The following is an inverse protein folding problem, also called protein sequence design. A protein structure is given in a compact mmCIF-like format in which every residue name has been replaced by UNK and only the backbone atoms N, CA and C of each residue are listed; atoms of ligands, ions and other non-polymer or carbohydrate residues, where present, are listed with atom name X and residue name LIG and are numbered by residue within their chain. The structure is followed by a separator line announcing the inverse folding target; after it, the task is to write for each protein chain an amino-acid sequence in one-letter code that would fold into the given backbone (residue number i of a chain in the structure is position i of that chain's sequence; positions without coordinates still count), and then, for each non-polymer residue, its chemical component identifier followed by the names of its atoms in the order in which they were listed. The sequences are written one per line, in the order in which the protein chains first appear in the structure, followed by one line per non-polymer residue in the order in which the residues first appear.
data_IF_470164190556
#
_entry.id   IF_470164190556
#
_cell.length_a   1.000
_cell.length_b   1.000
_cell.length_c   1.000
_cell.angle_alpha   90.00
_cell.angle_beta   90.00
_cell.angle_gamma   90.00
#
_symmetry.space_group_name_H-M   'P 1'
#
loop_
_entity.id
_entity.type
_entity.pdbx_description
1 polymer ?
#
# COMPACT_ATOMS: atom_id res chain seq x y z
N UNK A 1 -40.95 3.55 23.34
CA UNK A 1 -40.45 1.74 22.79
C UNK A 1 -41.64 0.78 22.90
N UNK A 2 -41.78 0.43 23.82
CA UNK A 2 -43.30 -0.45 24.36
C UNK A 2 -44.51 0.04 23.36
N UNK A 3 -45.08 0.80 22.98
CA UNK A 3 -45.95 1.09 22.45
C UNK A 3 -45.78 1.30 20.81
N UNK A 4 -45.03 1.21 20.45
CA UNK A 4 -44.62 1.25 18.79
C UNK A 4 -44.38 0.41 18.76
N UNK A 5 -43.75 -0.68 19.57
CA UNK A 5 -43.36 -2.28 19.13
C UNK A 5 -45.02 -2.84 19.55
N UNK A 6 -45.57 -3.08 20.35
CA UNK A 6 -47.11 -2.96 20.42
C UNK A 6 -47.88 -3.18 19.08
N UNK A 7 -47.82 -1.70 18.44
CA UNK A 7 -48.65 -1.08 17.03
C UNK A 7 -48.06 -1.92 15.89
N UNK A 8 -46.52 -1.96 16.30
CA UNK A 8 -45.98 -2.50 14.83
C UNK A 8 -46.35 -4.21 14.93
N UNK A 9 -46.47 -4.91 15.77
CA UNK A 9 -46.97 -6.48 15.73
C UNK A 9 -48.34 -6.47 15.64
N UNK A 10 -49.17 -5.70 15.83
CA UNK A 10 -50.59 -5.29 15.95
C UNK A 10 -50.74 -5.50 14.10
N UNK A 11 -50.32 -4.45 13.34
CA UNK A 11 -50.08 -4.11 12.01
C UNK A 11 -49.42 -5.68 11.26
N UNK A 12 -48.12 -5.95 12.00
CA UNK A 12 -48.37 -6.98 11.21
C UNK A 12 -48.82 -8.54 10.88
N UNK A 13 -49.24 -8.58 12.01
CA UNK A 13 -50.56 -9.66 11.97
C UNK A 13 -51.63 -9.87 11.04
N UNK A 14 -51.94 -8.39 11.20
CA UNK A 14 -52.59 -7.53 9.56
C UNK A 14 -52.58 -8.45 8.22
N UNK A 15 -51.18 -8.13 8.12
CA UNK A 15 -50.90 -8.61 6.89
C UNK A 15 -50.67 -9.74 6.72
N UNK A 16 -51.42 -9.96 4.98
CA UNK A 16 -51.72 -10.96 3.73
C UNK A 16 -50.42 -12.07 4.09
N UNK A 17 -49.87 -13.26 4.22
CA UNK A 17 -48.89 -13.90 3.68
C UNK A 17 -47.97 -13.68 2.84
N UNK A 18 -48.40 -13.63 1.53
CA UNK A 18 -47.71 -12.42 0.77
C UNK A 18 -46.79 -11.34 1.45
N UNK A 19 -47.46 -10.40 1.94
CA UNK A 19 -46.88 -9.20 2.27
C UNK A 19 -45.96 -9.65 3.59
N UNK A 20 -45.89 -10.66 4.47
CA UNK A 20 -44.91 -11.04 5.99
C UNK A 20 -43.96 -11.98 4.51
N UNK A 21 -44.10 -12.76 3.28
CA UNK A 21 -42.73 -13.38 2.81
C UNK A 21 -42.27 -11.89 2.35
N UNK A 22 -42.89 -11.14 1.76
CA UNK A 22 -41.95 -9.58 1.19
C UNK A 22 -41.31 -9.35 1.75
N UNK A 23 -41.91 -8.93 3.07
CA UNK A 23 -41.20 -7.92 4.32
C UNK A 23 -40.28 -8.81 4.73
N UNK A 24 -39.77 -10.08 4.62
CA UNK A 24 -38.91 -11.04 5.00
C UNK A 24 -37.99 -11.33 4.27
N UNK A 25 -38.23 -11.46 2.96
CA UNK A 25 -37.06 -11.25 1.97
C UNK A 25 -36.15 -10.06 1.79
N UNK A 26 -36.98 -8.73 1.97
CA UNK A 26 -36.59 -7.80 1.18
C UNK A 26 -35.53 -7.39 3.14
N UNK A 27 -36.05 -7.75 4.32
CA UNK A 27 -35.13 -7.98 5.37
C UNK A 27 -33.89 -8.66 5.51
N UNK A 28 -33.73 -10.08 4.63
CA UNK A 28 -32.97 -10.50 4.36
C UNK A 28 -31.86 -9.77 3.61
N UNK A 29 -32.67 -9.49 2.29
CA UNK A 29 -31.53 -8.78 1.21
C UNK A 29 -31.01 -7.56 1.86
N UNK A 30 -31.74 -6.82 3.11
CA UNK A 30 -31.02 -5.71 4.00
C UNK A 30 -29.83 -6.22 4.48
N UNK A 31 -30.44 -7.15 5.16
CA UNK A 31 -29.20 -7.85 6.15
C UNK A 31 -27.58 -7.80 5.73
N UNK A 32 -28.18 -8.73 4.41
CA UNK A 32 -26.94 -9.16 3.45
C UNK A 32 -26.31 -7.78 2.95
N UNK A 33 -26.99 -7.06 2.26
CA UNK A 33 -26.57 -5.70 1.95
C UNK A 33 -25.43 -5.19 3.19
N UNK A 34 -26.16 -4.88 4.69
CA UNK A 34 -25.54 -4.33 5.41
C UNK A 34 -24.31 -5.59 5.93
N UNK A 35 -24.08 -6.71 5.29
CA UNK A 35 -23.01 -7.21 5.45
C UNK A 35 -23.16 -8.71 7.04
N UNK A 36 -24.19 -8.20 7.61
CA UNK A 36 -24.79 -8.70 8.80
C UNK A 36 -24.68 -10.37 8.58
N UNK A 37 -25.29 -11.00 7.58
CA UNK A 37 -25.31 -12.10 7.16
C UNK A 37 -24.24 -12.57 6.75
N UNK A 38 -23.15 -12.40 6.20
CA UNK A 38 -21.35 -12.43 6.05
C UNK A 38 -21.04 -12.52 7.60
N UNK A 39 -21.00 -11.27 8.30
CA UNK A 39 -20.57 -11.40 9.67
C UNK A 39 -20.28 -12.64 10.40
N UNK A 40 -21.96 -13.35 10.38
CA UNK A 40 -22.29 -14.36 11.11
C UNK A 40 -21.34 -15.80 10.49
N UNK A 41 -20.97 -15.93 9.31
CA UNK A 41 -20.72 -17.32 8.48
C UNK A 41 -18.98 -16.47 7.83
N UNK A 42 -18.49 -15.68 8.93
CA UNK A 42 -16.90 -15.92 8.55
C UNK A 42 -16.57 -17.10 9.28
N UNK A 43 -14.98 -17.19 8.83
CA UNK A 43 -14.29 -18.04 9.74
C UNK A 43 -13.74 -17.38 11.12
N UNK A 44 -13.44 -18.24 12.19
CA UNK A 44 -12.69 -17.90 12.90
C UNK A 44 -11.28 -17.12 12.82
N UNK A 45 -10.55 -16.16 13.13
CA UNK A 45 -9.09 -15.37 12.49
C UNK A 45 -8.17 -16.64 13.04
N UNK A 46 -8.41 -17.40 14.21
CA UNK A 46 -7.18 -18.84 14.69
C UNK A 46 -7.20 -19.92 13.58
N UNK A 47 -8.16 -20.30 12.72
CA UNK A 47 -7.72 -20.82 11.41
C UNK A 47 -7.11 -20.34 10.25
N UNK A 48 -6.45 -19.05 10.51
CA UNK A 48 -5.87 -18.54 9.36
C UNK A 48 -5.52 -18.77 8.47
N UNK A 49 -5.28 -19.25 7.23
CA UNK A 49 -4.42 -20.15 6.49
C UNK A 49 -4.55 -19.41 4.98
N UNK A 50 -3.72 -18.78 4.36
CA UNK A 50 -3.71 -18.43 3.07
C UNK A 50 -3.64 -19.15 1.52
N UNK A 51 -4.61 -19.53 0.69
CA UNK A 51 -4.11 -20.43 -0.33
C UNK A 51 -3.23 -20.30 -1.31
N UNK A 52 -2.41 -21.16 -1.94
CA UNK A 52 -1.56 -20.88 -2.96
C UNK A 52 -2.28 -20.67 -3.75
N UNK A 53 -1.86 -19.93 -4.85
CA UNK A 53 -2.30 -19.79 -6.32
C UNK A 53 -2.29 -21.42 -6.99
N UNK A 54 -3.91 -21.68 -7.36
CA UNK A 54 -4.04 -23.09 -8.12
C UNK A 54 -3.74 -23.03 -9.05
N UNK A 55 -3.53 -21.93 -10.33
CA UNK A 55 -3.02 -21.81 -11.67
C UNK A 55 -1.56 -21.61 -11.62
N UNK A 56 -0.89 -22.75 -11.94
CA UNK A 56 0.24 -22.91 -12.28
C UNK A 56 1.43 -21.50 -13.39
N UNK A 57 0.18 -20.74 -13.51
CA UNK A 57 0.91 -19.83 -13.65
C UNK A 57 2.09 -18.98 -12.61
N UNK A 58 3.57 -19.20 -12.69
CA UNK A 58 4.24 -18.41 -11.96
C UNK A 58 4.20 -17.13 -11.98
N UNK A 59 3.86 -16.25 -10.88
CA UNK A 59 3.52 -14.73 -11.09
C UNK A 59 4.80 -14.29 -11.31
N UNK A 60 5.01 -13.17 -12.78
CA UNK A 60 6.23 -12.83 -13.16
C UNK A 60 5.75 -11.21 -13.74
N UNK A 61 7.01 -10.68 -12.86
CA UNK A 61 6.56 -9.18 -13.14
C UNK A 61 7.17 -8.89 -14.63
N UNK A 62 6.38 -7.87 -15.10
CA UNK A 62 6.78 -7.54 -16.92
C UNK A 62 7.24 -6.55 -16.30
N UNK A 63 8.30 -5.68 -16.47
CA UNK A 63 8.40 -4.25 -16.52
C UNK A 63 8.45 -3.86 -18.16
N UNK A 64 8.43 -2.83 -18.12
CA UNK A 64 8.42 -2.35 -20.02
C UNK A 64 9.60 -1.09 -19.83
N UNK A 65 10.00 -0.44 -18.59
CA UNK A 65 10.73 0.06 -18.49
C UNK A 65 11.68 0.31 -17.22
N UNK A 66 12.61 0.18 -17.36
CA UNK A 66 13.60 0.59 -15.90
C UNK A 66 14.28 1.71 -15.69
N UNK A 67 14.19 2.25 -14.22
CA UNK A 67 15.53 3.16 -13.95
C UNK A 67 17.17 3.28 -14.03
N UNK A 68 17.58 3.89 -14.44
CA UNK A 68 18.82 3.72 -14.57
C UNK A 68 19.47 3.94 -12.95
N UNK A 69 20.25 2.77 -13.06
CA UNK A 69 21.12 2.58 -11.31
C UNK A 69 21.96 3.87 -11.19
N UNK A 70 21.76 4.57 -10.25
CA UNK A 70 22.83 5.52 -9.39
C UNK A 70 23.86 5.02 -8.59
N UNK A 71 23.46 4.04 -7.81
CA UNK A 71 24.62 3.53 -7.03
C UNK A 71 25.86 3.49 -7.32
N UNK A 72 27.33 4.05 -6.31
CA UNK A 72 28.24 3.73 -6.88
C UNK A 72 28.89 2.75 -6.19
N UNK A 73 28.13 1.47 -5.74
CA UNK A 73 28.91 -0.11 -5.35
C UNK A 73 30.34 0.28 -4.00
N UNK A 74 30.07 1.28 -3.73
CA UNK A 74 31.63 1.21 -3.11
C UNK A 74 31.05 0.74 -1.30
N UNK A 75 30.44 0.15 -1.45
CA UNK A 75 29.94 -0.44 0.05
C UNK A 75 29.42 0.15 1.02
N UNK A 76 29.07 1.02 0.39
CA UNK A 76 27.92 2.35 0.81
C UNK A 76 26.35 1.97 1.26
N UNK A 77 26.14 2.21 2.94
CA UNK A 77 24.28 1.39 2.63
C UNK A 77 23.56 2.20 1.75
N UNK A 78 22.66 1.19 1.29
CA UNK A 78 21.79 1.57 0.27
C UNK A 78 20.47 1.64 1.04
N UNK A 79 19.22 2.60 0.32
CA UNK A 79 17.92 2.85 0.21
C UNK A 79 17.45 3.62 -1.05
N UNK A 80 16.57 2.18 -1.20
CA UNK A 80 15.77 2.24 -2.66
C UNK A 80 14.28 2.75 -2.35
N UNK A 81 13.97 3.80 -2.62
CA UNK A 81 12.44 4.52 -2.16
C UNK A 81 11.77 4.21 -3.40
N UNK A 82 10.52 3.30 -3.65
CA UNK A 82 9.61 3.13 -4.64
C UNK A 82 8.65 3.61 -4.67
N UNK A 83 8.57 4.89 -5.28
CA UNK A 83 7.30 5.59 -5.03
C UNK A 83 5.88 4.71 -6.07
N UNK A 84 4.91 4.95 -5.61
CA UNK A 84 3.90 4.42 -6.27
C UNK A 84 3.12 5.61 -7.00
N UNK A 85 2.96 5.39 -8.41
CA UNK A 85 2.27 6.45 -9.02
C UNK A 85 1.39 5.99 -10.01
N UNK A 86 0.74 7.00 -10.05
CA UNK A 86 0.02 6.52 -11.31
C UNK A 86 0.72 7.55 -12.90
N UNK A 87 0.61 6.58 -13.74
CA UNK A 87 0.35 7.00 -15.23
C UNK A 87 0.18 8.43 -15.45
N UNK A 88 -1.45 8.56 -14.76
CA UNK A 88 -1.44 10.04 -14.96
C UNK A 88 -1.07 11.29 -14.37
N UNK A 89 -0.56 10.74 -13.00
CA UNK A 89 0.27 11.92 -12.10
C UNK A 89 1.58 12.77 -12.56
N UNK A 90 1.94 13.03 -13.79
CA UNK A 90 2.99 13.10 -13.98
C UNK A 90 3.56 14.59 -13.31
N UNK A 91 2.38 15.78 -12.81
CA UNK A 91 2.64 16.44 -12.28
C UNK A 91 3.20 16.63 -11.14
N UNK A 92 2.36 15.16 -10.16
CA UNK A 92 2.82 15.03 -8.89
C UNK A 92 4.75 14.62 -8.64
N UNK A 93 4.65 13.42 -9.97
CA UNK A 93 6.43 13.40 -9.81
C UNK A 93 7.26 14.04 -10.08
N UNK A 94 6.73 15.32 -10.96
CA UNK A 94 7.60 16.45 -10.86
C UNK A 94 7.48 17.23 -9.50
N UNK A 95 6.79 18.04 -8.76
CA UNK A 95 6.74 17.89 -7.46
C UNK A 95 7.75 17.17 -6.81
N UNK A 96 7.70 16.04 -6.47
CA UNK A 96 8.42 15.02 -5.69
C UNK A 96 9.80 15.11 -6.15
N UNK A 97 10.14 14.96 -7.62
CA UNK A 97 11.56 15.28 -7.86
C UNK A 97 12.27 16.76 -8.08
N UNK A 98 11.04 17.84 -7.53
CA UNK A 98 11.29 19.33 -7.28
C UNK A 98 11.93 19.73 -5.60
N UNK A 99 11.17 18.26 -5.18
CA UNK A 99 11.43 18.17 -2.77
C UNK A 99 11.90 17.59 -2.48
N UNK A 100 11.87 16.12 -2.40
CA UNK A 100 12.73 15.41 -1.29
C UNK A 100 13.05 13.96 -2.61
N UNK A 101 12.16 13.56 -3.66
CA UNK A 101 12.30 12.77 -4.57
C UNK A 101 13.46 12.66 -5.43
N UNK A 102 14.59 13.02 -4.82
CA UNK A 102 16.29 13.21 -5.56
C UNK A 102 17.36 11.97 -5.28
N UNK A 103 17.70 11.62 -6.13
CA UNK A 103 18.95 10.31 -5.27
C UNK A 103 20.23 11.80 -5.05
N UNK A 104 20.51 11.33 -3.74
CA UNK A 104 21.45 11.95 -2.48
C UNK A 104 21.93 11.09 -1.91
N UNK A 105 23.50 11.82 -1.59
CA UNK A 105 24.14 10.80 -0.11
C UNK A 105 24.06 11.45 1.02
N UNK A 106 23.58 11.30 2.02
CA UNK A 106 23.37 11.77 3.63
C UNK A 106 24.18 10.68 4.44
N UNK A 107 25.12 10.86 4.84
CA UNK A 107 25.76 10.51 6.36
C UNK A 107 25.86 8.64 6.17
N UNK A 108 26.49 8.83 4.58
CA UNK A 108 27.21 7.26 4.02
C UNK A 108 26.27 6.64 3.67
N UNK A 109 24.86 7.24 3.29
CA UNK A 109 23.68 6.44 2.69
C UNK A 109 23.58 6.80 1.54
N UNK A 110 23.76 5.92 0.26
CA UNK A 110 22.99 6.70 -0.85
C UNK A 110 21.56 6.36 -0.62
N UNK A 111 20.87 7.05 -1.12
CA UNK A 111 19.20 7.26 -1.61
C UNK A 111 18.92 7.51 -3.22
N UNK A 112 18.28 6.10 -3.57
CA UNK A 112 17.78 6.49 -5.02
C UNK A 112 16.38 6.21 -4.77
N UNK A 113 15.53 7.47 -4.65
CA UNK A 113 14.29 7.94 -5.41
C UNK A 113 13.99 6.99 -6.64
N UNK A 114 12.71 6.00 -7.16
CA UNK A 114 12.37 5.81 -8.47
C UNK A 114 10.65 5.50 -8.29
N UNK A 115 10.20 6.09 -9.26
CA UNK A 115 8.57 5.45 -9.45
C UNK A 115 8.29 4.45 -10.38
N UNK A 116 7.64 3.79 -9.55
CA UNK A 116 6.36 2.57 -10.00
C UNK A 116 5.35 3.56 -10.49
N UNK A 117 5.01 2.92 -11.79
CA UNK A 117 3.74 3.44 -12.30
C UNK A 117 3.40 1.84 -13.28
N UNK A 118 1.70 1.98 -13.33
CA UNK A 118 1.13 1.23 -14.24
C UNK A 118 1.00 1.10 -15.51
N UNK A 119 0.14 0.27 -16.47
CA UNK A 119 0.03 0.76 -17.95
C UNK A 119 -1.36 1.09 -17.75
N UNK A 120 -1.58 2.43 -18.34
CA UNK A 120 -3.26 3.16 -18.47
C UNK A 120 -3.49 2.58 -20.21
N UNK A 121 -4.94 2.32 -20.74
CA UNK A 121 -5.46 2.54 -22.23
C UNK A 121 -4.99 3.41 -22.80
N UNK A 122 -4.96 4.97 -22.12
CA UNK A 122 -4.69 5.83 -23.06
C UNK A 122 -3.53 6.10 -23.54
N UNK A 123 -3.26 5.98 -24.39
CA UNK A 123 -1.67 5.87 -25.42
C UNK A 123 -1.41 7.23 -25.28
N UNK A 124 -1.90 8.74 -25.35
CA UNK A 124 -1.33 9.71 -25.27
C UNK A 124 -0.45 9.55 -23.82
N UNK A 125 -0.99 9.54 -22.41
CA UNK A 125 -0.67 9.29 -21.59
C UNK A 125 0.64 8.29 -21.62
N UNK A 126 0.64 6.95 -22.07
CA UNK A 126 1.74 6.24 -22.43
C UNK A 126 2.90 6.54 -23.06
N UNK A 127 2.99 7.50 -23.94
CA UNK A 127 3.79 8.14 -24.57
C UNK A 127 4.06 9.43 -24.15
N UNK A 128 3.55 10.17 -22.64
CA UNK A 128 4.43 10.79 -21.82
C UNK A 128 5.10 10.02 -20.90
N UNK A 129 4.36 8.75 -20.57
CA UNK A 129 5.58 7.79 -19.34
C UNK A 129 7.04 7.97 -20.01
N UNK A 130 6.91 7.30 -21.83
CA UNK A 130 8.07 7.12 -22.38
C UNK A 130 9.21 7.94 -22.57
N UNK A 131 8.64 9.61 -22.41
CA UNK A 131 9.30 10.84 -22.91
C UNK A 131 9.98 10.77 -20.94
N UNK A 132 8.92 10.88 -20.38
CA UNK A 132 9.30 10.86 -18.96
C UNK A 132 10.56 10.25 -18.49
N UNK A 133 9.97 9.01 -18.64
CA UNK A 133 11.66 7.78 -18.58
C UNK A 133 12.91 8.18 -18.92
N UNK A 134 12.29 8.44 -20.44
CA UNK A 134 13.71 8.65 -21.10
C UNK A 134 14.73 10.17 -20.47
N UNK A 135 13.60 10.89 -20.31
CA UNK A 135 14.26 12.17 -19.75
C UNK A 135 14.83 12.06 -17.87
N UNK A 136 14.38 11.64 -17.29
CA UNK A 136 14.67 11.38 -15.99
C UNK A 136 15.36 10.16 -15.41
N UNK A 137 15.02 9.20 -16.12
CA UNK A 137 15.91 8.02 -15.80
C UNK A 137 15.40 7.18 -14.58
N UNK A 138 14.37 7.63 -14.00
CA UNK A 138 13.39 6.97 -12.57
C UNK A 138 12.25 6.37 -12.55
N UNK A 139 12.29 6.26 -13.80
CA UNK A 139 10.72 5.29 -13.83
C UNK A 139 11.08 3.91 -13.93
N UNK A 140 9.92 2.69 -13.38
CA UNK A 140 9.79 1.23 -13.34
C UNK A 140 8.24 1.47 -13.67
N UNK A 141 8.40 0.78 -14.85
CA UNK A 141 6.70 0.61 -15.67
C UNK A 141 6.32 -0.83 -15.60
N UNK A 142 5.85 -1.06 -15.27
CA UNK A 142 4.84 -2.46 -15.44
C UNK A 142 3.43 -2.87 -16.56
N UNK A 143 3.39 -3.79 -16.93
CA UNK A 143 2.38 -4.16 -17.84
C UNK A 143 1.17 -4.07 -17.52
N UNK A 144 1.16 -4.28 -16.57
CA UNK A 144 -0.64 -4.69 -15.43
C UNK A 144 -0.65 -3.29 -15.96
N UNK A 145 -2.65 -3.49 -15.98
CA UNK A 145 -3.30 -2.41 -15.71
C UNK A 145 -2.76 -1.37 -14.26
N UNK A 146 -2.91 0.24 -14.15
CA UNK A 146 -3.06 0.55 -13.66
C UNK A 146 -4.52 0.78 -12.99
N UNK A 147 -4.99 0.33 -11.77
CA UNK A 147 -6.17 0.44 -11.28
C UNK A 147 -6.10 0.01 -9.57
N UNK A 148 -7.05 0.81 -9.04
CA UNK A 148 -6.93 0.77 -7.55
C UNK A 148 -6.95 -1.29 -6.97
N UNK A 149 -7.63 -2.09 -7.67
CA UNK A 149 -7.90 -3.33 -7.39
C UNK A 149 -6.64 -3.87 -7.65
N UNK A 150 -5.72 -3.48 -9.02
CA UNK A 150 -4.24 -3.83 -9.55
C UNK A 150 -3.26 -3.38 -8.37
N UNK A 151 -3.25 -2.89 -7.62
CA UNK A 151 -1.99 -2.22 -6.78
C UNK A 151 -1.76 -3.12 -6.48
N UNK A 152 -1.73 -4.27 -5.85
CA UNK A 152 -0.89 -5.34 -5.66
C UNK A 152 -0.32 -6.08 -6.79
N UNK A 153 -0.72 -6.11 -8.11
CA UNK A 153 0.21 -6.21 -8.70
C UNK A 153 1.49 -4.80 -9.02
N UNK A 154 1.12 -4.12 -8.87
CA UNK A 154 2.17 -2.92 -8.54
C UNK A 154 3.11 -2.98 -7.61
N UNK A 155 2.53 -2.99 -6.19
CA UNK A 155 3.45 -3.66 -4.89
C UNK A 155 4.20 -4.74 -5.51
N UNK A 156 3.91 -6.13 -6.21
CA UNK A 156 4.13 -7.33 -6.48
C UNK A 156 5.94 -6.85 -7.68
N UNK A 157 5.40 -5.92 -8.48
CA UNK A 157 6.72 -5.41 -9.36
C UNK A 157 7.46 -4.44 -8.73
N UNK A 158 7.39 -3.93 -7.52
CA UNK A 158 8.32 -3.04 -6.65
C UNK A 158 9.02 -3.94 -5.15
N UNK A 159 8.41 -5.04 -5.31
CA UNK A 159 9.06 -6.02 -3.78
C UNK A 159 9.91 -6.98 -5.14
N UNK A 160 9.47 -7.26 -6.37
CA UNK A 160 10.66 -8.18 -7.60
C UNK A 160 11.52 -7.09 -7.48
N UNK A 161 11.34 -6.20 -8.07
CA UNK A 161 12.52 -4.96 -8.16
C UNK A 161 13.61 -5.00 -7.39
N UNK A 162 12.65 -4.71 -6.17
CA UNK A 162 13.82 -4.15 -5.03
C UNK A 162 14.65 -5.35 -4.98
N UNK A 163 14.12 -6.45 -4.71
CA UNK A 163 14.84 -7.79 -4.63
C UNK A 163 16.03 -7.92 -5.23
N UNK A 164 16.19 -7.32 -6.54
CA UNK A 164 17.15 -7.43 -7.80
C UNK A 164 16.93 -6.52 -8.80
N UNK A 165 17.50 -5.52 -8.49
CA UNK A 165 17.21 -4.33 -9.07
C UNK A 165 18.24 -4.98 -10.52
N UNK A 166 17.87 -4.18 -11.78
CA UNK A 166 18.45 -3.86 -13.16
C UNK A 166 19.86 -3.63 -13.33
N UNK A 167 20.63 -4.25 -13.33
CA UNK A 167 22.22 -3.59 -13.35
C UNK A 167 22.70 -2.59 -11.93
N UNK A 168 22.01 -3.04 -10.70
CA UNK A 168 22.38 -2.93 -9.52
C UNK A 168 22.82 -3.21 -8.34
N UNK A 169 23.33 -2.89 -7.38
CA UNK A 169 23.47 -3.46 -5.76
C UNK A 169 22.14 -3.90 -5.60
N UNK A 170 21.85 -5.05 -5.00
CA UNK A 170 20.71 -4.86 -3.62
C UNK A 170 20.77 -4.17 -2.86
N UNK A 171 19.55 -3.26 -2.38
CA UNK A 171 19.69 -2.45 -2.03
C UNK A 171 19.34 -3.21 -0.36
N UNK A 172 19.72 -2.47 1.09
CA UNK A 172 20.01 -2.73 2.35
C UNK A 172 18.94 -2.44 2.84
N UNK A 173 18.05 -1.34 2.17
CA UNK A 173 16.67 -1.16 2.75
C UNK A 173 15.69 -0.68 1.54
N UNK A 174 14.36 -0.88 1.40
CA UNK A 174 13.33 -0.54 0.74
C UNK A 174 12.60 -0.10 1.32
N UNK A 175 12.09 1.33 0.78
CA UNK A 175 10.76 2.29 1.41
C UNK A 175 10.16 2.40 0.30
N UNK A 176 8.64 2.44 0.69
CA UNK A 176 7.68 1.98 -0.43
C UNK A 176 6.45 2.85 0.31
N UNK A 177 6.59 4.14 -0.79
CA UNK A 177 5.24 5.23 -0.71
C UNK A 177 4.58 5.42 -1.38
N UNK A 178 3.44 6.39 -1.17
CA UNK A 178 3.07 6.68 -2.57
C UNK A 178 3.37 8.21 -2.50
N UNK A 179 2.64 8.72 -3.78
CA UNK A 179 3.52 9.95 -4.46
C UNK A 179 2.45 11.15 -3.62
N UNK A 180 1.85 10.82 -2.80
CA UNK A 180 1.19 12.09 -1.85
C UNK A 180 2.14 11.98 -0.48
N UNK A 181 2.82 11.51 -0.03
CA UNK A 181 3.67 11.68 1.00
C UNK A 181 4.78 12.91 0.52
N UNK A 182 4.97 13.21 2.13
CA UNK A 182 5.96 14.30 2.05
C UNK A 182 6.97 13.57 2.59
N UNK A 183 8.58 13.18 2.64
CA UNK A 183 9.15 12.49 2.76
C UNK A 183 10.72 13.24 4.24
N UNK A 184 10.88 13.16 5.33
CA UNK A 184 12.12 13.86 5.38
C UNK A 184 13.29 12.55 5.41
N UNK A 185 13.87 13.12 4.50
CA UNK A 185 15.45 12.03 4.55
C UNK A 185 16.15 11.86 5.08
N UNK A 186 16.61 12.77 5.73
CA UNK A 186 17.54 13.02 7.00
C UNK A 186 17.29 11.79 8.05
N UNK A 187 15.84 11.91 8.01
CA UNK A 187 15.16 11.51 9.74
C UNK A 187 14.94 9.73 8.91
N UNK A 188 14.65 9.49 7.67
CA UNK A 188 14.25 7.86 7.07
C UNK A 188 15.63 7.41 7.04
N UNK A 189 17.29 8.21 6.45
CA UNK A 189 18.57 7.73 6.87
C UNK A 189 18.77 7.30 7.83
N UNK A 190 18.74 8.12 9.24
CA UNK A 190 18.77 8.20 10.77
C UNK A 190 18.12 6.99 10.69
N UNK A 191 17.00 6.03 10.70
CA UNK A 191 16.00 5.44 11.49
C UNK A 191 16.36 3.92 10.51
N UNK A 192 16.71 4.37 9.20
CA UNK A 192 17.24 3.30 8.59
C UNK A 192 18.88 2.36 9.23
N UNK A 193 19.75 3.60 9.37
CA UNK A 193 20.98 3.30 9.90
C UNK A 193 20.86 2.10 11.70
N UNK A 194 19.55 2.66 12.36
CA UNK A 194 19.65 1.95 13.56
C UNK A 194 18.80 -0.05 13.05
N UNK A 195 18.90 0.05 11.81
CA UNK A 195 18.55 -1.34 11.33
C UNK A 195 19.44 -2.19 10.47
N UNK A 196 19.83 -3.63 10.51
CA UNK A 196 20.19 -4.16 9.33
C UNK A 196 19.96 -5.09 8.37
N UNK A 197 20.47 -5.19 7.56
CA UNK A 197 19.58 -5.74 6.24
C UNK A 197 18.98 -7.23 6.49
N UNK A 198 19.52 -7.69 7.45
CA UNK A 198 19.24 -9.14 7.90
C UNK A 198 18.16 -8.99 8.55
N UNK A 199 17.86 -8.36 9.42
CA UNK A 199 16.91 -8.19 10.27
C UNK A 199 15.22 -8.25 9.21
N UNK A 200 14.28 -8.99 10.03
CA UNK A 200 12.94 -9.02 9.91
C UNK A 200 12.47 -7.92 10.28
N UNK A 201 12.30 -6.64 9.35
CA UNK A 201 12.03 -5.39 9.82
C UNK A 201 10.65 -5.46 8.35
N UNK A 202 9.23 -4.53 8.43
CA UNK A 202 8.09 -4.50 7.91
C UNK A 202 7.66 -3.08 9.26
N UNK A 203 7.98 -2.03 8.81
CA UNK A 203 7.42 -0.93 9.69
C UNK A 203 6.81 -0.33 8.98
N UNK A 204 5.31 0.79 9.72
CA UNK A 204 4.96 1.92 9.42
C UNK A 204 3.73 2.26 10.50
N UNK A 205 2.42 2.72 9.38
CA UNK A 205 1.65 2.49 10.07
C UNK A 205 0.68 1.39 10.31
N UNK A 206 0.70 1.18 11.54
CA UNK A 206 -0.36 -0.34 11.46
C UNK A 206 -1.94 -0.22 11.73
N UNK A 207 -2.36 -1.08 10.71
CA UNK A 207 -3.69 -1.41 11.13
C UNK A 207 -4.06 -2.83 11.60
N UNK A 208 -4.94 -2.74 12.89
CA UNK A 208 -5.70 -4.01 13.54
C UNK A 208 -7.05 -3.99 12.89
N UNK A 209 -7.68 -4.86 12.06
CA UNK A 209 -8.59 -3.95 11.44
C UNK A 209 -9.57 -5.80 11.02
N UNK A 210 -11.21 -5.40 11.06
CA UNK A 210 -12.16 -6.45 10.62
C UNK A 210 -12.26 -6.24 9.11
N UNK A 211 -12.61 -7.23 8.25
CA UNK A 211 -12.90 -6.89 6.53
C UNK A 211 -14.35 -6.27 6.86
N UNK A 212 -14.49 -5.47 5.59
CA UNK A 212 -15.64 -4.91 5.66
C UNK A 212 -16.76 -5.40 4.92
N UNK A 213 -17.97 -5.80 5.50
CA UNK A 213 -18.99 -6.51 4.93
C UNK A 213 -19.74 -5.91 4.32
N UNK A 214 -20.12 -4.83 4.40
CA UNK A 214 -21.04 -3.74 3.95
C UNK A 214 -21.18 -3.62 2.15
N UNK A 215 -21.73 -3.87 1.68
CA UNK A 215 -21.49 -4.19 0.26
C UNK A 215 -21.57 -2.75 -0.89
N UNK A 216 -22.29 -1.67 -0.29
CA UNK A 216 -22.24 -0.65 -0.76
C UNK A 216 -19.86 0.08 -0.59
N UNK A 217 -19.63 -0.73 0.65
CA UNK A 217 -18.48 0.17 0.86
C UNK A 217 -17.09 -0.01 -0.44
N UNK A 218 -16.50 0.98 -0.38
CA UNK A 218 -15.32 0.72 -1.78
C UNK A 218 -14.50 -0.26 -0.99
N UNK A 219 -14.61 -0.30 -0.06
CA UNK A 219 -13.22 -1.61 0.71
C UNK A 219 -14.00 -3.13 0.78
N UNK A 220 -15.50 -3.17 0.26
CA UNK A 220 -15.96 -4.03 0.88
C UNK A 220 -15.57 -5.71 -0.04
N UNK A 221 -15.36 -6.85 0.81
CA UNK A 221 -14.80 -8.17 0.15
C UNK A 221 -15.80 -9.18 0.73
N UNK A 222 -15.67 -10.17 0.05
CA UNK A 222 -16.93 -11.01 -0.24
C UNK A 222 -16.32 -12.30 0.70
N UNK A 223 -16.77 -13.09 1.27
CA UNK A 223 -16.64 -14.06 1.66
C UNK A 223 -15.54 -15.45 0.84
N UNK A 224 -15.87 -15.24 -0.52
CA UNK A 224 -15.64 -16.13 -1.02
C UNK A 224 -14.27 -15.03 -0.99
N UNK A 225 -13.70 -13.97 -1.03
CA UNK A 225 -12.29 -13.50 -1.43
C UNK A 225 -11.62 -13.81 -0.45
N UNK A 226 -12.67 -13.45 1.56
CA UNK A 226 -11.89 -13.54 2.20
C UNK A 226 -13.09 -14.12 3.69
N UNK A 227 -12.78 -15.43 3.72
CA UNK A 227 -13.35 -16.08 4.78
C UNK A 227 -13.21 -15.54 6.08
N UNK A 228 -12.24 -14.79 6.16
CA UNK A 228 -11.66 -14.66 8.00
C UNK A 228 -12.69 -13.76 8.38
N UNK A 229 -12.52 -13.84 10.00
CA UNK A 229 -13.20 -12.39 10.77
C UNK A 229 -12.66 -11.26 11.09
N UNK A 230 -10.57 -11.33 10.87
CA UNK A 230 -9.92 -10.26 10.93
C UNK A 230 -9.02 -10.20 9.78
N UNK A 231 -8.58 -9.10 9.59
CA UNK A 231 -7.08 -9.14 8.76
C UNK A 231 -6.14 -9.56 9.56
N UNK A 232 -4.87 -10.20 8.92
CA UNK A 232 -4.05 -10.13 9.78
C UNK A 232 -3.44 -8.39 9.93
N UNK A 233 -2.81 -7.94 11.31
CA UNK A 233 -1.91 -6.83 10.89
C UNK A 233 -1.09 -6.52 9.81
N UNK A 234 -1.37 -5.27 9.44
CA UNK A 234 -0.93 -4.61 8.34
C UNK A 234 -0.82 -3.17 8.66
N UNK A 235 0.90 -2.84 7.46
CA UNK A 235 0.93 -1.23 7.69
C UNK A 235 0.26 -1.08 6.68
N UNK A 236 -0.06 0.47 6.65
CA UNK A 236 -1.07 1.04 5.49
C UNK A 236 0.03 1.09 4.35
N UNK A 237 -0.89 0.89 3.09
CA UNK A 237 0.00 0.72 2.25
C UNK A 237 0.98 2.39 1.57
N UNK A 238 0.40 3.21 2.43
CA UNK A 238 1.19 4.51 1.46
C UNK A 238 2.46 5.41 2.41
N UNK A 239 3.37 4.58 3.38
CA UNK A 239 4.47 4.39 4.12
C UNK A 239 4.84 3.02 4.19
N UNK A 240 6.30 2.90 3.56
CA UNK A 240 6.37 0.87 4.67
C UNK A 240 7.98 1.00 4.19
N UNK A 241 8.77 0.47 5.25
CA UNK A 241 10.03 0.43 5.73
C UNK A 241 9.99 -1.05 5.59
N UNK A 242 11.07 -1.33 4.88
CA UNK A 242 11.43 -2.56 4.69
C UNK A 242 12.89 -3.26 4.66
N UNK A 243 13.56 -4.39 5.02
CA UNK A 243 15.19 -4.50 4.92
C UNK A 243 15.06 -5.68 3.81
N UNK A 244 16.01 -5.74 3.10
CA UNK A 244 16.40 -6.93 2.39
C UNK A 244 15.66 -8.24 2.47
N UNK A 245 16.06 -8.61 3.67
CA UNK A 245 15.98 -10.38 4.09
C UNK A 245 14.20 -10.40 3.90
N UNK A 246 13.64 -8.73 4.75
CA UNK A 246 12.47 -8.84 4.48
C UNK A 246 11.35 -8.84 3.28
N UNK A 247 11.77 -8.09 2.37
CA UNK A 247 11.50 -7.98 1.05
C UNK A 247 12.01 -9.93 0.12
N UNK A 248 13.29 -10.14 0.40
CA UNK A 248 13.56 -11.68 -0.25
C UNK A 248 11.99 -12.40 -0.07
N UNK A 249 11.93 -12.30 1.56
CA UNK A 249 10.43 -13.18 1.44
C UNK A 249 9.68 -13.20 1.29
N UNK A 250 9.36 -12.06 1.44
CA UNK A 250 7.98 -11.52 0.95
C UNK A 250 8.09 -11.81 -0.74
N UNK A 251 9.01 -11.59 -1.76
CA UNK A 251 8.97 -12.07 -3.34
C UNK A 251 9.19 -13.44 -3.34
N UNK A 252 9.42 -14.15 -2.29
CA UNK A 252 9.55 -15.68 -2.39
C UNK A 252 8.08 -16.23 -2.10
N UNK A 253 7.81 -15.54 -1.76
CA UNK A 253 5.74 -15.99 -1.24
C UNK A 253 4.76 -15.61 -2.33
N UNK A 254 4.86 -14.19 -2.65
CA UNK A 254 3.88 -13.80 -3.47
C UNK A 254 3.63 -14.13 -4.74
N UNK A 255 4.86 -14.72 -5.35
CA UNK A 255 4.71 -15.85 -6.74
C UNK A 255 4.08 -16.48 -5.97
N UNK A 256 3.25 -17.40 -4.88
CA UNK A 256 2.83 -18.55 -4.67
C UNK A 256 1.55 -18.48 -3.98
N UNK A 257 1.11 -17.35 -3.69
CA UNK A 257 0.40 -17.13 -2.95
C UNK A 257 -1.07 -16.75 -3.82
N UNK A 258 -1.96 -17.12 -3.61
CA UNK A 258 -3.32 -16.10 -4.31
C UNK A 258 -3.30 -14.87 -4.16
N UNK A 259 -3.78 -13.93 -5.38
CA UNK A 259 -3.66 -12.62 -4.86
C UNK A 259 -4.67 -12.36 -4.20
N UNK A 260 -4.77 -10.86 -3.80
CA UNK A 260 -5.49 -10.39 -2.99
C UNK A 260 -5.56 -8.70 -3.52
N UNK A 261 -6.86 -8.00 -3.51
CA UNK A 261 -7.38 -6.66 -4.29
C UNK A 261 -6.59 -5.73 -3.19
N UNK A 262 -6.41 -5.89 -1.97
CA UNK A 262 -5.81 -4.52 -1.09
C UNK A 262 -4.31 -4.58 -1.07
N UNK A 263 -3.29 -4.04 -1.51
CA UNK A 263 -1.94 -4.23 -1.22
C UNK A 263 -1.40 -4.18 0.25
N UNK A 264 -2.42 -2.79 0.77
CA UNK A 264 -1.95 -2.90 2.10
C UNK A 264 -2.26 -4.60 2.85
N UNK A 265 -3.47 -4.73 3.09
CA UNK A 265 -3.94 -6.22 3.52
C UNK A 265 -3.06 -7.25 2.94
N UNK A 266 -3.10 -7.43 1.66
CA UNK A 266 -2.27 -8.59 1.08
C UNK A 266 -0.77 -8.09 1.61
N UNK A 267 0.27 -7.53 2.16
CA UNK A 267 1.41 -7.01 2.92
C UNK A 267 1.14 -7.87 3.88
N UNK A 268 -0.14 -7.88 4.83
CA UNK A 268 0.09 -8.51 5.92
C UNK A 268 0.10 -9.71 5.82
N UNK A 269 -1.38 -10.42 4.89
CA UNK A 269 -1.36 -11.52 4.44
C UNK A 269 0.14 -12.16 4.45
N UNK A 270 1.17 -11.78 3.77
CA UNK A 270 2.72 -12.10 3.30
C UNK A 270 3.28 -12.38 4.45
N UNK A 271 3.27 -11.30 4.99
CA UNK A 271 4.41 -10.74 6.46
C UNK A 271 3.47 -11.94 7.69
N UNK A 272 2.16 -12.07 7.40
CA UNK A 272 1.85 -13.21 8.06
C UNK A 272 1.99 -14.93 7.96
N UNK A 273 1.98 -14.75 6.56
CA UNK A 273 2.67 -16.11 6.03
C UNK A 273 4.36 -16.52 6.20
N UNK A 274 4.89 -15.23 6.47
CA UNK A 274 6.22 -15.66 6.11
C UNK A 274 7.01 -15.53 7.94
N UNK A 275 6.28 -15.12 8.79
CA UNK A 275 6.39 -14.99 9.97
C UNK A 275 7.48 -13.78 10.49
N UNK A 276 6.91 -12.47 9.67
CA UNK A 276 7.09 -11.46 9.62
C UNK A 276 6.07 -10.55 10.56
N UNK A 277 6.58 -9.69 11.66
CA UNK A 277 5.46 -8.83 12.24
C UNK A 277 5.51 -7.85 11.79
N UNK A 278 4.48 -7.10 11.16
CA UNK A 278 3.57 -5.68 11.08
C UNK A 278 4.40 -4.92 12.44
N UNK A 279 5.26 -3.90 12.56
CA UNK A 279 5.53 -2.79 13.46
C UNK A 279 5.12 -1.59 13.43
N UNK A 280 4.37 -0.94 14.52
CA UNK A 280 3.65 0.61 14.36
C UNK A 280 5.05 1.38 14.62
N UNK A 281 4.87 2.41 13.88
CA UNK A 281 5.74 3.58 14.10
C UNK A 281 4.87 4.73 13.70
N UNK A 282 5.44 5.42 14.89
CA UNK A 282 4.30 6.83 14.91
C UNK A 282 4.73 7.68 13.99
N UNK A 283 6.42 7.63 13.53
CA UNK A 283 6.98 8.55 12.56
C UNK A 283 6.55 8.51 11.32
N UNK A 284 5.37 7.63 10.99
CA UNK A 284 4.63 7.51 9.39
C UNK A 284 3.54 7.73 9.89
N UNK A 285 3.40 9.15 9.44
CA UNK A 285 1.49 9.80 9.72
C UNK A 285 0.85 9.24 8.57
N UNK A 286 -0.12 8.63 8.25
CA UNK A 286 -0.95 8.32 7.47
C UNK A 286 -2.43 9.16 7.06
N UNK A 287 -2.40 9.80 8.15
CA UNK A 287 -3.26 10.97 7.70
C UNK A 287 -3.03 12.35 7.45
N UNK A 288 -3.23 13.32 6.34
CA UNK A 288 -3.40 14.42 6.19
C UNK A 288 -4.11 15.40 7.69
N UNK A 289 -2.09 15.87 8.14
CA UNK A 289 -2.80 16.99 8.88
C UNK A 289 -1.01 17.77 9.13
N UNK A 290 -1.06 19.02 9.45
CA UNK A 290 0.24 19.90 9.58
C UNK A 290 1.04 18.98 10.68
N UNK A 291 2.81 19.08 10.59
CA UNK A 291 3.42 18.73 11.20
C UNK A 291 4.05 20.11 11.71
N UNK A 292 4.19 20.25 12.86
CA UNK A 292 5.46 21.35 13.52
C UNK A 292 7.05 20.62 13.46
N UNK A 293 7.82 21.89 12.99
CA UNK A 293 9.41 21.49 12.89
C UNK A 293 9.75 20.71 14.19
N UNK A 294 9.44 20.83 15.17
CA UNK A 294 9.55 20.16 16.71
C UNK A 294 9.35 18.50 16.21
N UNK A 295 7.78 18.67 15.17
CA UNK A 295 7.48 17.10 15.35
C UNK A 295 8.88 16.44 14.57
N UNK A 296 9.54 17.10 13.31
CA UNK A 296 10.41 16.76 12.76
C UNK A 296 11.28 16.28 12.87
N UNK A 297 12.25 17.37 14.04
CA UNK A 297 13.39 17.54 14.64
C UNK A 297 13.43 15.93 15.58
N UNK A 298 11.84 16.08 16.22
CA UNK A 298 11.39 14.61 17.26
C UNK A 298 12.10 13.51 16.38
N UNK A 299 11.60 13.13 14.75
CA UNK A 299 11.76 12.53 13.82
C UNK A 299 10.88 11.72 13.00
N UNK A 300 9.58 12.61 12.82
CA UNK A 300 9.12 12.07 11.88
C UNK A 300 9.03 11.65 10.11
N UNK A 301 9.26 10.62 9.66
CA UNK A 301 9.68 10.80 9.03
C UNK A 301 9.35 10.54 7.66
N UNK A 302 7.65 9.87 7.38
CA UNK A 302 6.90 10.05 6.37
C UNK A 302 5.67 10.45 6.85
N UNK A 303 4.87 11.89 6.12
CA UNK A 303 3.55 12.33 6.17
C UNK A 303 2.82 12.38 5.25
N UNK A 304 1.19 11.76 4.91
CA UNK A 304 0.18 11.68 3.71
C UNK A 304 -0.28 12.89 3.57
N UNK A 305 -0.69 13.27 3.02
CA UNK A 305 -1.95 14.11 2.24
C UNK A 305 -1.61 15.07 1.67
N UNK A 306 -0.23 15.35 0.96
CA UNK A 306 0.24 16.31 0.26
C UNK A 306 -0.92 16.57 -1.18
N UNK A 307 -1.57 17.52 -1.98
CA UNK A 307 -1.73 17.82 -2.81
C UNK A 307 -0.55 18.73 -3.94
N UNK A 308 -0.20 18.32 -5.02
CA UNK A 308 1.06 18.90 -5.37
C UNK A 308 1.85 20.54 -5.09
N UNK A 309 1.06 21.27 -5.10
CA UNK A 309 1.41 22.41 -4.48
C UNK A 309 1.42 22.81 -2.63
N UNK A 310 0.65 22.07 -2.01
CA UNK A 310 1.18 21.68 -0.61
C UNK A 310 2.35 21.01 -0.07
N UNK A 311 2.45 20.25 -1.18
CA UNK A 311 3.82 19.61 -1.09
C UNK A 311 5.38 20.37 -1.29
N UNK A 312 5.40 21.02 -2.54
CA UNK A 312 6.40 21.70 -2.62
C UNK A 312 6.31 23.29 -1.57
N UNK A 313 5.35 23.60 -0.71
CA UNK A 313 5.47 24.83 -0.09
C UNK A 313 5.95 24.08 1.16
N UNK A 314 5.16 22.92 1.66
CA UNK A 314 5.54 22.42 2.99
C UNK A 314 7.11 22.16 3.08
N UNK A 315 7.71 21.28 1.71
CA UNK A 315 8.84 20.79 1.90
C UNK A 315 9.88 22.30 1.69
N UNK A 316 9.72 23.37 1.08
CA UNK A 316 10.40 24.51 1.08
C UNK A 316 10.19 25.04 3.33
N UNK A 317 8.60 24.87 3.44
CA UNK A 317 9.02 25.28 4.95
C UNK A 317 10.09 24.71 6.08
N UNK A 318 10.39 23.19 5.41
CA UNK A 318 11.19 22.26 6.14
C UNK A 318 12.77 22.56 6.34
N UNK A 319 13.38 22.65 4.73
CA UNK A 319 14.56 23.02 4.32
C UNK A 319 14.70 24.43 4.36
N UNK A 320 14.29 25.44 4.57
CA UNK A 320 14.48 26.57 4.43
C UNK A 320 14.49 26.92 2.62
N UNK A 321 14.03 28.45 2.19
CA UNK A 321 13.96 28.61 1.09
C UNK A 321 15.75 29.02 1.13
N UNK A 322 16.73 27.79 0.35
CA UNK A 322 17.76 27.71 -0.53
C UNK A 322 17.82 29.20 -1.54
#
# INVERSE_FOLDING_TARGET
MFLCVRILKRKYHELSSFQKLLIFTITIFLLWVLGVVDKFRETSFGDFSWPLETRNLQLRSKFTKYPQCKFSGNGQKIIIIIIKSSAKNGPMRESVRKTWGVFRMIDGVEVMPIFIVGRVENMEIMRRIDVESEKYKDILAISDIDSYRNNTLKLFGAIDYAANPNQCSSPDFTFLVDDDYLVHIPNLVKFAKTKQKEELVYEGFVFDTSPFRLKIHKHSISLNEYPFSRYPPYVSAGAVFLTSETIARFRNSIRKLKMFPFDDVFTGILAKTVNVAATHNENFIFWCRRVSQKEWDDGVIAVHGYARKDLEYEYSQLNGFE
#
